data_IF_052913307466
#
_entry.id   IF_052913307466
#
_cell.length_a   1.000
_cell.length_b   1.000
_cell.length_c   1.000
_cell.angle_alpha   90.00
_cell.angle_beta   90.00
_cell.angle_gamma   90.00
#
_symmetry.space_group_name_H-M   'P 1'
#
loop_
_entity.id
_entity.type
_entity.pdbx_description
1 polymer ?
#
# COMPACT_ATOMS: atom_id res chain seq x y z
N UNK A 1 19.06 23.34 17.64
CA UNK A 1 18.75 22.60 16.36
C UNK A 1 20.08 22.51 15.93
N UNK A 2 20.83 21.45 15.64
CA UNK A 2 21.66 21.60 14.56
C UNK A 2 21.06 21.14 13.49
N UNK A 3 21.72 22.20 12.54
CA UNK A 3 22.14 22.27 10.70
C UNK A 3 22.51 20.72 10.50
N UNK A 4 21.59 20.33 9.35
CA UNK A 4 22.31 18.71 9.06
C UNK A 4 23.46 19.50 8.20
N UNK A 5 24.81 18.59 8.20
CA UNK A 5 25.55 18.97 7.98
C UNK A 5 25.80 18.53 6.40
N UNK A 6 25.34 19.04 5.64
CA UNK A 6 25.39 18.17 3.83
C UNK A 6 26.74 18.53 3.61
N UNK A 7 27.59 18.03 4.58
CA UNK A 7 28.71 17.85 3.66
C UNK A 7 28.78 16.47 2.67
N UNK A 8 29.30 16.57 1.57
CA UNK A 8 29.36 15.27 0.42
C UNK A 8 29.78 14.11 1.87
N UNK A 9 29.57 13.20 2.00
CA UNK A 9 30.13 12.56 2.77
C UNK A 9 30.80 11.17 2.17
N UNK A 10 32.32 11.59 1.87
CA UNK A 10 32.91 10.77 1.65
C UNK A 10 33.50 9.33 3.14
N UNK A 11 31.85 8.32 2.26
CA UNK A 11 32.45 6.96 3.16
C UNK A 11 33.81 6.42 2.72
N UNK A 12 34.86 6.71 3.35
CA UNK A 12 36.21 6.23 2.39
C UNK A 12 37.00 5.21 3.59
N UNK A 13 36.41 4.23 3.14
CA UNK A 13 37.06 3.10 3.93
C UNK A 13 38.16 2.52 3.26
N UNK A 14 39.29 3.32 3.05
CA UNK A 14 40.65 2.58 2.63
C UNK A 14 41.80 1.67 3.64
N UNK A 15 40.70 1.95 4.87
CA UNK A 15 41.26 0.68 6.01
C UNK A 15 41.06 -0.56 5.41
N UNK A 16 41.67 -1.59 5.97
CA UNK A 16 41.41 -2.98 6.29
C UNK A 16 40.50 -3.20 7.22
N UNK A 17 39.16 -3.67 6.39
CA UNK A 17 37.93 -4.08 7.07
C UNK A 17 37.69 -5.07 8.11
N UNK A 18 37.10 -4.76 9.32
CA UNK A 18 37.29 -5.55 10.69
C UNK A 18 36.60 -6.89 10.03
N UNK A 19 37.38 -8.04 10.80
CA UNK A 19 36.79 -9.56 10.49
C UNK A 19 35.27 -9.62 11.50
N UNK A 20 34.63 -10.81 10.67
CA UNK A 20 33.44 -10.85 11.99
C UNK A 20 33.78 -11.99 12.55
N UNK A 21 32.88 -11.05 13.72
CA UNK A 21 33.67 -11.70 15.46
C UNK A 21 32.92 -12.94 15.01
N UNK A 22 33.92 -13.71 15.88
CA UNK A 22 33.75 -15.09 16.08
C UNK A 22 32.45 -15.81 16.60
N UNK A 23 31.25 -14.74 17.60
CA UNK A 23 30.76 -15.35 17.97
C UNK A 23 29.21 -15.01 17.78
N UNK A 24 29.21 -14.00 17.17
CA UNK A 24 27.96 -13.13 16.53
C UNK A 24 27.34 -13.74 15.17
N UNK A 25 26.35 -13.95 15.35
CA UNK A 25 25.70 -14.08 14.54
C UNK A 25 25.05 -13.21 13.31
N UNK A 26 25.80 -13.55 11.68
CA UNK A 26 25.47 -12.38 11.51
C UNK A 26 23.83 -12.24 11.15
N UNK A 27 23.27 -11.00 11.14
CA UNK A 27 21.97 -10.53 11.08
C UNK A 27 21.28 -11.53 9.54
N UNK A 28 20.00 -11.92 9.18
CA UNK A 28 19.59 -12.35 8.39
C UNK A 28 19.38 -11.26 7.04
N UNK A 29 19.45 -10.30 7.19
CA UNK A 29 19.96 -9.20 6.26
C UNK A 29 21.56 -8.93 5.95
N UNK A 30 22.07 -9.56 5.01
CA UNK A 30 23.14 -9.27 5.24
C UNK A 30 23.82 -9.80 3.25
N UNK A 31 24.60 -9.42 2.23
CA UNK A 31 25.05 -10.44 1.40
C UNK A 31 26.69 -10.53 1.29
N UNK A 32 27.38 -11.66 0.80
CA UNK A 32 28.43 -11.27 0.49
C UNK A 32 29.10 -11.24 -1.12
N UNK A 33 30.41 -10.42 -0.57
CA UNK A 33 30.41 -10.00 -2.08
C UNK A 33 32.18 -10.80 -2.69
N UNK A 34 32.12 -11.35 -3.65
CA UNK A 34 33.23 -11.52 -3.85
C UNK A 34 34.26 -10.60 -4.22
N UNK A 35 35.67 -10.62 -3.87
CA UNK A 35 36.32 -9.42 -3.77
C UNK A 35 36.83 -9.34 -5.67
N UNK A 36 37.11 -10.76 -6.17
CA UNK A 36 37.62 -10.53 -7.52
C UNK A 36 36.68 -9.46 -8.26
N UNK A 37 35.98 -8.89 -8.09
CA UNK A 37 35.47 -7.73 -9.02
C UNK A 37 34.87 -6.04 -8.61
N UNK A 38 35.45 -6.55 -7.20
CA UNK A 38 35.53 -4.76 -6.53
C UNK A 38 36.23 -4.54 -5.25
N UNK A 39 37.43 -3.55 -5.34
CA UNK A 39 37.75 -2.94 -4.30
C UNK A 39 36.72 -2.70 -3.02
N UNK A 40 37.07 -2.24 -2.20
CA UNK A 40 36.45 -1.76 -1.12
C UNK A 40 35.85 -0.24 -0.80
N UNK A 41 36.59 0.33 -1.48
CA UNK A 41 36.09 2.04 -2.22
C UNK A 41 35.13 1.74 -3.47
N UNK A 42 35.00 0.86 -3.88
CA UNK A 42 33.87 0.65 -4.75
C UNK A 42 32.69 0.36 -4.19
N UNK A 43 32.85 -0.81 -3.32
CA UNK A 43 31.51 -0.90 -2.64
C UNK A 43 30.83 -0.15 -1.55
N UNK A 44 31.72 0.85 -0.79
CA UNK A 44 31.67 2.07 -0.37
C UNK A 44 31.35 3.08 -1.22
N UNK A 45 31.46 3.58 -2.45
CA UNK A 45 31.12 4.35 -3.31
C UNK A 45 29.68 4.19 -4.09
N UNK A 46 29.51 2.61 -4.25
CA UNK A 46 28.22 2.56 -4.31
C UNK A 46 26.93 2.59 -3.13
N UNK A 47 27.64 2.65 -2.36
CA UNK A 47 26.87 2.41 -0.99
C UNK A 47 26.51 4.10 -0.88
N UNK A 48 27.48 4.72 -0.77
CA UNK A 48 26.69 6.40 -1.03
C UNK A 48 26.09 6.67 -2.00
N UNK A 49 26.01 6.65 -2.82
CA UNK A 49 25.76 6.75 -4.25
C UNK A 49 23.72 6.17 -4.18
N UNK A 50 24.01 4.97 -3.35
CA UNK A 50 22.77 5.08 -3.04
C UNK A 50 22.10 5.49 -2.20
N UNK A 51 22.26 5.58 -0.65
CA UNK A 51 22.23 6.85 0.09
C UNK A 51 21.51 7.99 -0.09
N UNK A 52 22.26 8.67 -0.92
CA UNK A 52 21.79 9.52 -2.03
C UNK A 52 21.33 9.33 -3.01
N UNK A 53 20.57 8.50 -3.45
CA UNK A 53 19.43 8.21 -4.36
C UNK A 53 18.41 7.85 -3.53
N UNK A 54 18.40 7.45 -2.76
CA UNK A 54 17.39 7.01 -1.99
C UNK A 54 16.71 8.13 -0.75
N UNK A 55 17.52 9.39 -0.73
CA UNK A 55 17.45 10.44 0.26
C UNK A 55 17.68 9.27 1.88
N UNK A 56 18.49 8.31 1.49
CA UNK A 56 19.22 8.56 3.26
C UNK A 56 20.02 9.46 4.01
N UNK A 57 19.91 9.72 4.84
CA UNK A 57 20.53 10.27 5.77
C UNK A 57 21.67 10.02 6.49
N UNK A 58 22.85 10.11 6.07
CA UNK A 58 24.23 9.09 7.21
C UNK A 58 23.74 10.32 8.54
N UNK A 59 23.23 9.47 9.41
CA UNK A 59 23.48 10.33 10.79
C UNK A 59 25.17 9.72 11.72
N UNK A 60 25.31 8.46 11.98
CA UNK A 60 26.40 8.24 12.10
C UNK A 60 27.62 7.63 10.83
N UNK A 61 28.91 8.14 10.76
CA UNK A 61 29.48 7.42 9.76
C UNK A 61 31.05 6.87 11.01
N UNK A 62 31.61 5.58 10.75
CA UNK A 62 32.56 5.14 11.76
C UNK A 62 33.52 4.89 10.27
N UNK A 63 34.23 5.15 9.64
CA UNK A 63 35.39 4.63 8.88
C UNK A 63 36.57 3.83 9.50
N UNK A 64 36.75 3.46 10.83
CA UNK A 64 37.48 2.77 11.00
C UNK A 64 36.57 1.78 11.69
N UNK A 65 36.10 1.31 11.63
CA UNK A 65 35.10 0.33 11.99
C UNK A 65 34.21 0.17 10.93
N UNK A 66 34.77 0.58 9.53
CA UNK A 66 33.88 0.67 8.79
C UNK A 66 31.88 0.45 8.77
N UNK A 67 31.35 1.12 9.70
CA UNK A 67 30.05 1.26 9.93
C UNK A 67 29.39 2.82 9.42
N UNK A 68 27.76 2.35 9.05
CA UNK A 68 27.37 3.91 8.99
C UNK A 68 26.11 3.59 9.77
N UNK A 69 25.36 4.99 9.97
CA UNK A 69 24.06 4.46 10.57
C UNK A 69 23.04 5.64 9.48
N UNK A 70 22.33 5.20 8.87
CA UNK A 70 21.72 5.95 8.04
C UNK A 70 19.96 5.89 8.44
N UNK A 71 19.41 7.25 8.35
CA UNK A 71 18.01 7.38 8.33
C UNK A 71 17.22 7.86 7.37
N UNK A 72 15.84 6.94 7.20
CA UNK A 72 15.19 7.39 5.98
C UNK A 72 14.42 8.63 6.25
N UNK A 73 14.52 9.83 5.45
CA UNK A 73 13.65 10.99 5.47
C UNK A 73 12.14 10.78 4.85
N UNK A 74 11.79 9.85 4.28
CA UNK A 74 10.44 9.80 3.57
C UNK A 74 9.73 9.95 4.24
N UNK A 75 9.74 9.08 5.45
CA UNK A 75 8.31 8.96 6.28
C UNK A 75 8.47 9.36 7.49
N UNK A 76 7.48 9.73 8.09
CA UNK A 76 6.97 10.58 9.57
C UNK A 76 7.83 9.54 10.18
N UNK A 77 7.64 8.09 10.11
CA UNK A 77 8.30 7.66 11.26
C UNK A 77 9.82 6.84 10.65
N UNK A 78 10.61 8.20 11.35
CA UNK A 78 11.94 7.80 10.81
C UNK A 78 12.80 6.47 11.65
N UNK A 79 13.23 5.87 10.01
CA UNK A 79 13.76 4.50 10.55
C UNK A 79 15.40 4.64 10.37
N UNK A 80 15.72 3.56 11.30
CA UNK A 80 17.23 3.96 11.16
C UNK A 80 17.79 2.60 11.06
N UNK A 81 18.98 2.63 10.33
CA UNK A 81 19.23 1.27 9.27
C UNK A 81 20.78 1.54 9.93
N UNK A 82 21.37 0.63 10.38
CA UNK A 82 22.96 0.37 10.38
C UNK A 82 23.34 -0.59 9.13
N UNK A 83 24.55 -0.36 9.08
CA UNK A 83 25.28 -0.68 7.65
C UNK A 83 26.72 -0.75 7.83
N UNK A 84 27.06 -2.04 8.06
CA UNK A 84 28.65 -2.47 8.33
C UNK A 84 29.20 -3.52 7.52
N UNK A 85 30.67 -3.40 7.25
CA UNK A 85 31.25 -3.91 6.12
C UNK A 85 32.31 -4.90 6.93
N UNK A 86 32.45 -6.03 6.91
CA UNK A 86 33.25 -7.24 7.25
C UNK A 86 34.00 -7.87 6.40
N UNK A 87 35.32 -7.50 6.40
CA UNK A 87 36.07 -8.90 6.08
C UNK A 87 35.84 -10.46 6.31
N UNK A 88 35.47 -10.95 5.16
CA UNK A 88 35.61 -12.57 5.66
C UNK A 88 36.48 -13.21 5.02
N UNK A 89 37.55 -12.87 4.10
CA UNK A 89 38.53 -13.63 3.69
C UNK A 89 39.30 -12.71 2.84
N UNK A 90 40.05 -13.05 2.64
CA UNK A 90 41.04 -12.02 1.04
C UNK A 90 40.36 -11.58 -0.36
N UNK A 91 39.28 -12.43 -0.21
CA UNK A 91 38.61 -12.18 -1.34
C UNK A 91 36.91 -12.25 -1.11
N UNK A 92 36.56 -12.42 0.15
CA UNK A 92 35.31 -11.21 -0.04
C UNK A 92 34.90 -10.96 1.24
N UNK A 93 34.18 -9.53 0.72
CA UNK A 93 33.44 -8.78 1.87
C UNK A 93 31.53 -9.14 2.22
N UNK A 94 31.42 -8.99 3.39
CA UNK A 94 30.19 -8.80 3.52
C UNK A 94 29.95 -7.54 4.06
N UNK A 95 28.66 -7.37 3.39
CA UNK A 95 27.92 -6.24 3.88
C UNK A 95 26.17 -6.83 4.39
N UNK A 96 26.61 -6.15 6.04
CA UNK A 96 25.33 -6.37 6.70
C UNK A 96 24.37 -5.71 6.78
N UNK A 97 23.36 -5.13 6.81
CA UNK A 97 21.98 -4.24 6.91
C UNK A 97 21.31 -4.59 8.63
N UNK A 98 21.25 -3.96 9.41
CA UNK A 98 20.49 -4.15 10.58
C UNK A 98 19.30 -3.26 10.94
N UNK A 99 18.20 -3.73 11.18
CA UNK A 99 17.26 -2.34 11.66
C UNK A 99 17.61 -1.79 13.16
N UNK A 100 18.19 -0.86 13.55
CA UNK A 100 17.91 -0.11 14.36
C UNK A 100 16.63 0.63 15.24
N UNK A 101 15.77 0.84 14.20
CA UNK A 101 14.35 1.63 14.82
C UNK A 101 13.36 1.89 13.45
N UNK A 102 12.01 1.68 13.56
CA UNK A 102 11.21 2.32 12.92
C UNK A 102 10.48 1.27 12.11
N UNK A 103 10.16 1.22 10.85
CA UNK A 103 8.97 0.62 9.93
C UNK A 103 9.90 -0.68 9.56
N UNK A 104 9.42 -1.86 9.67
CA UNK A 104 9.83 -3.06 9.33
C UNK A 104 9.72 -3.09 7.61
N UNK A 105 8.39 -2.66 7.09
CA UNK A 105 8.51 -2.60 5.17
C UNK A 105 9.46 -1.87 5.18
N UNK A 106 9.73 -0.31 5.40
CA UNK A 106 10.47 0.32 4.65
C UNK A 106 11.79 -0.24 5.03
N UNK A 107 12.01 -0.58 6.32
CA UNK A 107 13.66 -1.21 6.45
C UNK A 107 13.95 -2.10 5.68
N UNK A 108 12.66 -3.52 5.12
CA UNK A 108 13.17 -4.29 3.93
C UNK A 108 13.33 -3.69 2.75
N UNK A 109 12.73 -2.96 2.37
CA UNK A 109 13.06 -1.87 1.25
C UNK A 109 14.46 -1.90 0.92
N UNK A 110 14.15 -0.67 1.73
CA UNK A 110 15.96 -0.16 1.79
C UNK A 110 16.65 -1.11 1.89
N UNK A 111 16.83 -2.20 2.53
CA UNK A 111 17.93 -2.97 2.93
C UNK A 111 18.27 -3.79 1.69
N UNK A 112 17.16 -4.19 0.66
CA UNK A 112 17.40 -4.43 -0.63
C UNK A 112 17.62 -3.71 -1.17
N UNK A 113 17.49 -2.41 -1.47
CA UNK A 113 18.41 -1.75 -2.18
C UNK A 113 19.57 -1.38 -2.14
N UNK A 114 20.12 -1.07 -0.71
CA UNK A 114 20.96 -1.09 -0.14
C UNK A 114 22.21 -2.51 -0.87
N UNK A 115 21.51 -3.65 -0.36
CA UNK A 115 22.43 -5.09 -0.63
C UNK A 115 22.91 -4.74 -1.94
N UNK A 116 21.54 -4.92 -2.84
CA UNK A 116 21.94 -4.82 -4.18
C UNK A 116 22.76 -3.79 -4.88
N UNK A 117 22.85 -2.49 -4.08
CA UNK A 117 23.60 -1.68 -4.70
C UNK A 117 25.12 -2.19 -4.30
N UNK A 118 24.99 -2.01 -3.88
CA UNK A 118 26.65 -2.96 -2.80
C UNK A 118 27.29 -4.52 -3.77
N UNK A 119 26.14 -5.46 -4.05
CA UNK A 119 26.03 -6.33 -5.03
C UNK A 119 26.99 -5.51 -6.54
N UNK A 120 26.78 -4.51 -6.77
CA UNK A 120 27.27 -3.88 -8.34
C UNK A 120 25.97 -4.56 -8.67
N UNK A 121 24.68 -4.87 -8.62
CA UNK A 121 23.28 -5.16 -9.77
C UNK A 121 22.72 -3.95 -9.73
N UNK A 122 23.27 -3.00 -10.56
CA UNK A 122 22.40 -1.86 -11.08
C UNK A 122 21.55 -1.84 -12.25
N UNK A 123 21.08 -3.35 -12.27
CA UNK A 123 20.07 -3.82 -13.32
C UNK A 123 18.68 -2.67 -13.58
N UNK A 124 18.66 -2.12 -12.63
CA UNK A 124 16.96 -1.00 -12.63
C UNK A 124 17.58 -0.25 -13.09
N UNK A 125 18.59 0.17 -13.39
CA UNK A 125 19.03 1.55 -14.60
C UNK A 125 19.05 1.21 -16.00
N UNK A 126 18.79 0.04 -16.07
CA UNK A 126 18.82 -0.30 -18.25
C UNK A 126 17.81 0.26 -19.02
N UNK A 127 16.44 0.25 -17.94
CA UNK A 127 15.45 0.55 -19.02
C UNK A 127 15.18 1.75 -18.70
N UNK A 128 16.14 3.13 -18.57
CA UNK A 128 15.74 4.22 -18.67
C UNK A 128 16.38 4.87 -19.79
N UNK A 129 17.16 4.64 -20.48
CA UNK A 129 18.31 4.68 -21.42
C UNK A 129 17.38 4.63 -22.82
N UNK A 130 16.43 4.16 -23.03
CA UNK A 130 15.94 3.87 -24.17
C UNK A 130 14.81 5.27 -25.01
N UNK A 131 14.47 6.08 -24.20
CA UNK A 131 14.33 7.58 -24.53
C UNK A 131 14.84 8.79 -24.56
N UNK A 132 15.49 8.77 -25.82
CA UNK A 132 15.63 10.66 -26.08
C UNK A 132 16.47 10.28 -27.19
N UNK A 133 16.33 9.83 -29.02
CA UNK A 133 16.38 10.29 -30.15
C UNK A 133 15.51 11.32 -30.46
N UNK A 134 15.74 12.12 -29.84
CA UNK A 134 14.98 13.40 -31.03
C UNK A 134 15.09 13.24 -32.08
N UNK A 135 13.95 13.29 -32.82
CA UNK A 135 13.48 13.22 -34.47
C UNK A 135 13.66 15.14 -34.53
N UNK A 136 14.67 15.32 -35.25
CA UNK A 136 14.37 16.69 -35.70
C UNK A 136 13.19 17.30 -35.99
N UNK A 137 12.66 18.14 -36.03
CA UNK A 137 11.15 19.37 -36.61
C UNK A 137 11.67 19.64 -38.28
N UNK A 138 10.71 19.52 -39.07
CA UNK A 138 10.28 20.69 -40.41
C UNK A 138 9.65 21.42 -40.12
N UNK A 139 10.43 22.47 -40.77
CA UNK A 139 9.92 24.09 -40.64
C UNK A 139 8.02 24.38 -41.22
N UNK A 140 7.48 24.53 -40.35
CA UNK A 140 6.34 25.08 -40.50
C UNK A 140 5.87 26.52 -41.85
N UNK A 141 5.69 25.97 -42.92
CA UNK A 141 5.04 26.56 -44.06
C UNK A 141 3.36 25.95 -44.15
N UNK A 142 2.16 26.71 -44.27
CA UNK A 142 1.03 27.08 -44.95
C UNK A 142 0.27 26.26 -45.09
N UNK A 143 -1.25 26.11 -44.64
CA UNK A 143 -2.14 26.39 -45.04
C UNK A 143 -2.75 25.17 -45.52
N UNK A 144 -3.66 24.27 -44.85
CA UNK A 144 -4.84 23.59 -45.65
C UNK A 144 -5.29 22.61 -44.73
N UNK A 145 -7.07 22.47 -44.48
CA UNK A 145 -7.57 21.96 -43.41
C UNK A 145 -7.68 20.31 -44.03
N UNK A 146 -7.25 19.26 -43.17
CA UNK A 146 -7.39 17.83 -43.68
C UNK A 146 -8.99 17.60 -43.20
N UNK A 147 -9.60 16.73 -44.16
CA UNK A 147 -11.15 15.83 -44.46
C UNK A 147 -10.58 14.87 -43.48
N UNK A 148 -11.71 14.82 -42.73
CA UNK A 148 -11.49 13.21 -41.63
C UNK A 148 -11.83 12.03 -42.63
N UNK A 149 -10.59 11.37 -42.61
CA UNK A 149 -10.99 9.78 -43.00
C UNK A 149 -11.24 9.08 -41.65
N UNK A 150 -12.61 8.69 -41.87
CA UNK A 150 -12.61 7.42 -41.13
C UNK A 150 -12.33 6.46 -40.92
N UNK A 151 -11.48 6.12 -39.66
CA UNK A 151 -10.49 4.48 -39.33
C UNK A 151 -11.63 3.12 -39.80
N UNK A 152 -11.02 2.15 -40.66
CA UNK A 152 -11.28 1.01 -41.59
C UNK A 152 -11.54 -0.16 -40.22
N UNK A 153 -12.62 -0.85 -40.14
CA UNK A 153 -12.81 -1.61 -39.09
C UNK A 153 -11.83 -2.31 -39.03
N UNK A 154 -11.13 -2.83 -37.86
CA UNK A 154 -10.15 -3.44 -37.96
C UNK A 154 -10.89 -5.31 -37.38
N UNK A 155 -10.60 -6.11 -38.67
CA UNK A 155 -11.43 -7.55 -38.56
C UNK A 155 -10.75 -8.25 -37.20
N UNK A 156 -11.20 -8.26 -35.94
CA UNK A 156 -11.08 -9.22 -34.79
C UNK A 156 -10.83 -10.51 -35.48
N UNK A 157 -9.43 -11.39 -35.34
CA UNK A 157 -9.47 -12.85 -35.56
C UNK A 157 -9.89 -13.08 -34.45
N UNK A 158 -11.10 -13.78 -35.16
CA UNK A 158 -11.98 -14.65 -33.77
C UNK A 158 -10.63 -15.77 -33.73
N UNK A 159 -10.14 -16.18 -32.30
CA UNK A 159 -9.34 -17.43 -32.04
C UNK A 159 -10.66 -18.62 -31.92
N UNK A 160 -11.02 -18.88 -32.35
CA UNK A 160 -12.12 -20.17 -32.13
C UNK A 160 -11.15 -21.24 -31.72
N UNK A 161 -11.32 -21.95 -30.20
CA UNK A 161 -11.04 -23.03 -29.79
C UNK A 161 -9.83 -23.02 -28.68
N UNK A 162 -10.37 -21.87 -27.31
CA UNK A 162 -9.68 -22.25 -26.10
C UNK A 162 -10.73 -23.29 -25.30
N UNK A 163 -10.10 -24.28 -24.88
CA UNK A 163 -10.79 -25.11 -24.55
C UNK A 163 -11.07 -25.07 -22.93
N UNK A 164 -12.73 -25.46 -22.57
CA UNK A 164 -13.62 -25.13 -21.71
C UNK A 164 -12.41 -25.36 -20.07
N UNK A 165 -11.42 -26.68 -20.34
CA UNK A 165 -10.42 -26.91 -19.41
C UNK A 165 -9.64 -25.70 -18.56
N UNK A 166 -9.33 -24.78 -19.53
CA UNK A 166 -8.46 -23.42 -19.35
C UNK A 166 -9.06 -22.55 -18.17
N UNK A 167 -10.81 -22.74 -18.50
CA UNK A 167 -11.19 -21.85 -17.54
C UNK A 167 -11.83 -22.59 -16.32
N UNK A 168 -11.53 -23.48 -16.09
CA UNK A 168 -11.92 -24.73 -14.62
C UNK A 168 -10.43 -24.12 -13.85
N UNK A 169 -9.30 -24.26 -14.17
CA UNK A 169 -7.78 -24.42 -13.70
C UNK A 169 -7.69 -22.88 -13.09
N UNK A 170 -7.69 -21.68 -13.95
CA UNK A 170 -7.82 -20.51 -13.27
C UNK A 170 -9.09 -20.28 -11.94
N UNK A 171 -10.53 -20.97 -12.16
CA UNK A 171 -11.40 -21.07 -11.16
C UNK A 171 -10.87 -21.32 -9.89
N UNK A 172 -9.99 -22.53 -10.30
CA UNK A 172 -10.16 -23.45 -8.90
C UNK A 172 -8.52 -22.86 -8.16
N UNK A 173 -7.65 -22.06 -9.01
CA UNK A 173 -6.73 -21.46 -8.69
C UNK A 173 -6.70 -20.78 -7.52
N UNK A 174 -7.52 -19.30 -8.50
CA UNK A 174 -8.39 -18.31 -7.36
C UNK A 174 -9.04 -18.90 -6.17
N UNK A 175 -9.88 -19.45 -6.42
CA UNK A 175 -10.37 -20.44 -4.95
C UNK A 175 -9.16 -20.81 -3.47
N UNK A 176 -8.58 -21.47 -4.39
CA UNK A 176 -7.38 -21.99 -3.71
C UNK A 176 -6.47 -20.72 -2.73
N UNK A 177 -6.14 -19.53 -3.27
CA UNK A 177 -5.91 -18.45 -3.33
C UNK A 177 -6.60 -17.69 -2.18
N UNK A 178 -7.76 -17.73 -2.48
CA UNK A 178 -8.60 -16.70 -1.43
C UNK A 178 -8.80 -18.17 -0.15
N UNK A 179 -9.27 -19.21 0.05
CA UNK A 179 -8.71 -19.98 0.87
C UNK A 179 -8.01 -20.04 1.80
N UNK A 180 -6.64 -20.19 1.26
CA UNK A 180 -5.27 -19.51 1.93
C UNK A 180 -5.44 -18.63 2.81
N UNK A 181 -5.82 -17.57 1.38
CA UNK A 181 -5.98 -16.17 2.46
C UNK A 181 -6.89 -16.35 3.77
N UNK A 182 -7.72 -17.07 3.37
CA UNK A 182 -8.85 -16.34 5.13
C UNK A 182 -8.30 -17.70 5.85
N UNK A 183 -7.41 -18.47 6.15
CA UNK A 183 -6.95 -19.44 6.62
C UNK A 183 -5.95 -18.43 7.66
N UNK A 184 -5.09 -17.76 6.67
CA UNK A 184 -4.10 -16.83 7.35
C UNK A 184 -4.90 -15.81 8.12
N UNK A 185 -5.99 -14.91 7.80
CA UNK A 185 -6.81 -14.48 8.50
C UNK A 185 -6.98 -14.63 9.88
N UNK A 186 -7.48 -15.94 9.94
CA UNK A 186 -8.01 -16.35 11.20
C UNK A 186 -7.05 -17.34 11.73
N UNK A 187 -5.75 -16.97 11.58
CA UNK A 187 -4.78 -17.39 12.39
C UNK A 187 -4.39 -16.51 13.90
N UNK A 188 -4.41 -17.05 15.12
CA UNK A 188 -4.20 -16.05 16.02
C UNK A 188 -2.92 -15.29 16.01
N UNK A 189 -1.73 -15.73 15.58
CA UNK A 189 -0.50 -14.44 14.73
C UNK A 189 -0.88 -13.53 13.88
N UNK A 190 -0.30 -12.61 14.77
CA UNK A 190 -0.35 -10.89 13.85
C UNK A 190 0.55 -10.80 13.04
N UNK A 191 1.43 -11.89 12.66
CA UNK A 191 2.28 -11.53 11.64
C UNK A 191 1.63 -12.56 10.81
N UNK A 192 0.65 -13.53 10.76
CA UNK A 192 0.28 -14.25 9.63
C UNK A 192 -0.79 -13.37 9.28
N UNK A 193 -1.56 -13.00 10.20
CA UNK A 193 -3.00 -12.35 9.57
C UNK A 193 -2.71 -10.73 9.07
N UNK A 194 -1.50 -10.55 9.05
CA UNK A 194 -1.13 -8.79 8.13
C UNK A 194 -1.14 -9.84 6.72
N UNK A 195 0.01 -11.52 7.24
CA UNK A 195 0.13 -11.50 5.03
C UNK A 195 -1.19 -12.08 4.63
N UNK A 196 -2.23 -12.37 5.09
CA UNK A 196 -3.64 -12.99 4.89
C UNK A 196 -4.36 -11.76 4.38
N UNK A 197 -4.39 -10.56 5.18
CA UNK A 197 -4.68 -9.17 4.74
C UNK A 197 -4.08 -8.36 3.69
N UNK A 198 -2.74 -8.55 3.20
CA UNK A 198 -1.78 -7.98 2.33
C UNK A 198 -2.31 -9.11 1.44
N UNK A 199 -2.49 -10.64 0.92
CA UNK A 199 -2.83 -11.48 0.12
C UNK A 199 -3.99 -10.47 -0.14
N UNK A 200 -5.30 -10.40 0.80
CA UNK A 200 -6.50 -9.63 0.40
C UNK A 200 -6.44 -8.76 -0.48
N UNK A 201 -5.37 -7.95 0.26
CA UNK A 201 -5.04 -6.69 -0.86
C UNK A 201 -4.97 -6.49 -2.24
N UNK A 202 -4.48 -7.84 -2.41
CA UNK A 202 -3.53 -8.19 -3.75
C UNK A 202 -4.69 -8.97 -4.68
N UNK A 203 -5.51 -9.62 -3.71
CA UNK A 203 -5.99 -10.24 -4.88
C UNK A 203 -7.39 -9.49 -5.17
N UNK A 204 -7.96 -8.66 -4.70
CA UNK A 204 -9.04 -7.38 -4.59
C UNK A 204 -8.63 -6.40 -5.60
N UNK A 205 -6.88 -6.27 -5.85
CA UNK A 205 -6.53 -4.80 -6.74
C UNK A 205 -6.72 -5.45 -7.93
N UNK A 206 -7.67 -4.83 -8.89
CA UNK A 206 -7.45 -4.80 -10.93
C UNK A 206 -6.66 -4.10 -11.48
N UNK A 207 -5.86 -3.26 -10.47
CA UNK A 207 -5.23 -2.05 -11.42
C UNK A 207 -3.44 -2.61 -12.05
N UNK A 208 -3.11 -4.01 -10.89
CA UNK A 208 -1.94 -4.57 -11.38
C UNK A 208 -2.14 -5.06 -13.46
N UNK A 209 -3.29 -5.05 -13.77
CA UNK A 209 -3.28 -5.79 -14.80
C UNK A 209 -3.28 -4.82 -16.32
N UNK A 210 -3.05 -3.49 -15.97
CA UNK A 210 -3.04 -2.68 -17.03
C UNK A 210 -2.17 -2.32 -18.07
N UNK A 211 -0.96 -3.36 -17.73
CA UNK A 211 -0.19 -2.98 -18.69
C UNK A 211 -0.87 -4.24 -20.11
N UNK A 212 -0.78 -3.38 -21.08
CA UNK A 212 -1.61 -3.01 -22.50
C UNK A 212 -1.67 -4.37 -23.20
N UNK A 213 -0.66 -5.83 -22.73
CA UNK A 213 -0.36 -7.09 -23.63
C UNK A 213 -1.86 -7.36 -23.18
N UNK A 214 -2.70 -7.71 -24.33
CA UNK A 214 -3.96 -8.25 -23.87
C UNK A 214 -4.70 -9.80 -23.53
N UNK A 215 -3.80 -10.09 -22.94
CA UNK A 215 -3.82 -11.17 -21.68
C UNK A 215 -5.04 -10.87 -20.24
N UNK A 216 -5.47 -9.37 -20.12
CA UNK A 216 -5.90 -9.07 -19.23
C UNK A 216 -7.41 -9.09 -18.35
N UNK A 217 -7.58 -10.65 -19.28
CA UNK A 217 -9.52 -11.15 -18.49
C UNK A 217 -8.85 -11.76 -17.28
N UNK A 218 -8.36 -12.70 -16.95
CA UNK A 218 -7.92 -13.38 -15.90
C UNK A 218 -7.72 -12.67 -14.34
N UNK A 219 -6.98 -11.89 -14.54
CA UNK A 219 -6.49 -10.62 -13.25
C UNK A 219 -7.84 -10.16 -13.04
N UNK A 220 -8.80 -9.71 -13.50
CA UNK A 220 -9.58 -8.97 -14.00
C UNK A 220 -11.03 -9.90 -13.15
N UNK A 221 -10.92 -10.84 -13.62
CA UNK A 221 -11.91 -12.05 -12.68
C UNK A 221 -11.70 -12.59 -11.72
N UNK A 222 -10.59 -12.47 -11.31
CA UNK A 222 -10.22 -12.83 -9.83
C UNK A 222 -9.99 -11.79 -9.63
N UNK A 223 -10.12 -10.20 -9.46
CA UNK A 223 -10.17 -8.82 -8.38
C UNK A 223 -11.45 -8.80 -8.61
N UNK A 224 -12.52 -9.38 -9.44
CA UNK A 224 -13.92 -9.19 -9.40
C UNK A 224 -14.77 -10.41 -8.72
N UNK A 225 -14.30 -12.02 -8.17
CA UNK A 225 -14.56 -12.45 -7.53
C UNK A 225 -14.18 -12.50 -6.03
N UNK A 226 -13.05 -11.74 -5.80
CA UNK A 226 -12.63 -11.82 -4.63
C UNK A 226 -13.45 -9.79 -4.19
N UNK A 227 -14.09 -9.22 -4.61
CA UNK A 227 -14.36 -8.40 -4.51
C UNK A 227 -15.78 -8.68 -4.00
N UNK A 228 -16.37 -9.38 -4.85
CA UNK A 228 -17.71 -10.45 -4.02
C UNK A 228 -17.70 -10.62 -2.96
N UNK A 229 -16.41 -11.18 -2.58
CA UNK A 229 -16.65 -12.29 -1.49
C UNK A 229 -15.96 -11.32 -0.18
N UNK A 230 -15.60 -10.67 -0.50
CA UNK A 230 -15.17 -9.05 1.11
C UNK A 230 -16.42 -8.44 0.92
N UNK A 231 -17.17 -8.54 0.50
CA UNK A 231 -18.27 -7.50 -0.08
C UNK A 231 -19.60 -8.49 0.84
N UNK A 232 -19.56 -9.90 0.62
CA UNK A 232 -20.57 -10.66 1.02
C UNK A 232 -21.84 -10.85 -0.37
N UNK A 233 -21.27 -10.57 -1.38
CA UNK A 233 -21.89 -10.97 -2.66
C UNK A 233 -22.31 -11.96 -3.35
N UNK A 234 -21.31 -13.13 -2.79
CA UNK A 234 -21.52 -14.28 -3.68
C UNK A 234 -21.66 -15.24 -2.45
N UNK A 235 -22.66 -16.05 -3.53
CA UNK A 235 -23.60 -16.57 -2.68
C UNK A 235 -23.23 -18.09 -1.84
N UNK A 236 -22.16 -18.07 -3.57
CA UNK A 236 -21.25 -19.78 -3.53
C UNK A 236 -20.52 -20.21 -2.55
N UNK A 237 -19.53 -19.30 -2.08
CA UNK A 237 -18.20 -19.46 -1.08
C UNK A 237 -18.76 -19.18 0.08
N UNK A 238 -18.73 -20.25 1.16
CA UNK A 238 -18.87 -20.05 3.05
C UNK A 238 -18.09 -19.33 2.68
N UNK A 239 -17.27 -17.89 3.44
CA UNK A 239 -16.39 -17.61 4.18
C UNK A 239 -16.46 -16.57 4.73
N UNK A 240 -15.80 -16.71 6.14
CA UNK A 240 -15.92 -15.39 6.89
C UNK A 240 -15.41 -14.26 6.45
N UNK A 241 -14.71 -13.94 5.25
CA UNK A 241 -14.31 -13.17 4.99
C UNK A 241 -14.95 -11.80 5.21
N UNK A 242 -16.00 -11.69 4.57
CA UNK A 242 -16.62 -10.91 4.94
C UNK A 242 -17.03 -10.13 5.72
N UNK A 243 -17.15 -11.56 6.94
CA UNK A 243 -17.75 -10.85 8.73
C UNK A 243 -16.19 -10.45 9.34
N UNK A 244 -15.24 -11.20 8.89
CA UNK A 244 -14.18 -10.72 9.28
C UNK A 244 -13.63 -9.18 8.61
N UNK A 245 -13.85 -8.62 7.66
CA UNK A 245 -13.63 -7.35 7.17
C UNK A 245 -14.54 -6.34 7.65
N UNK A 246 -15.60 -6.47 8.27
CA UNK A 246 -16.54 -5.84 9.34
C UNK A 246 -16.70 -5.89 10.56
N UNK A 247 -16.60 -6.81 10.89
CA UNK A 247 -15.72 -6.98 12.45
C UNK A 247 -14.80 -6.16 12.63
N UNK A 248 -13.41 -6.27 11.67
CA UNK A 248 -12.23 -5.09 12.48
C UNK A 248 -12.68 -4.03 11.84
N UNK A 249 -13.37 -3.59 10.95
CA UNK A 249 -13.71 -1.98 10.77
C UNK A 249 -14.60 -1.74 12.11
N UNK A 250 -15.49 -2.85 12.32
CA UNK A 250 -16.88 -2.05 13.09
C UNK A 250 -16.17 -2.82 14.49
N UNK A 251 -15.15 -3.16 15.18
CA UNK A 251 -14.43 -2.93 16.36
C UNK A 251 -13.48 -1.23 16.31
N UNK A 252 -14.88 -0.54 16.84
CA UNK A 252 -14.34 0.57 17.60
C UNK A 252 -12.98 0.88 18.58
N UNK A 253 -12.11 1.61 18.30
CA UNK A 253 -10.99 1.61 19.49
C UNK A 253 -10.92 1.19 20.95
N UNK A 254 -11.28 0.33 21.02
CA UNK A 254 -12.39 -0.06 22.29
C UNK A 254 -10.76 0.11 23.55
N UNK A 255 -11.12 1.30 23.66
CA UNK A 255 -9.95 1.60 25.44
C UNK A 255 -9.84 2.28 25.11
N UNK A 256 -9.08 3.14 23.78
CA UNK A 256 -8.06 4.51 23.55
C UNK A 256 -8.91 5.41 23.39
N UNK A 257 -10.30 5.99 23.20
CA UNK A 257 -10.92 7.21 23.09
C UNK A 257 -11.66 7.80 23.93
N UNK A 258 -12.37 6.74 25.14
CA UNK A 258 -13.06 7.20 25.92
C UNK A 258 -12.54 7.65 27.78
N UNK A 259 -11.30 8.12 27.33
CA UNK A 259 -10.61 8.71 28.64
C UNK A 259 -10.75 10.29 28.67
N UNK A 260 -11.84 10.93 27.83
CA UNK A 260 -12.30 12.48 27.81
C UNK A 260 -13.02 12.70 28.54
N UNK A 261 -13.78 12.76 29.68
CA UNK A 261 -14.32 13.36 30.34
C UNK A 261 -15.81 12.67 30.66
N UNK A 262 -16.04 11.37 31.37
CA UNK A 262 -16.99 11.09 32.48
C UNK A 262 -16.16 10.46 33.48
N UNK A 263 -15.77 11.18 34.25
CA UNK A 263 -15.28 10.76 35.80
C UNK A 263 -16.02 10.01 36.23
N UNK A 264 -16.35 8.46 36.44
CA UNK A 264 -17.38 7.60 37.03
C UNK A 264 -16.59 7.01 37.63
N UNK A 265 -16.80 6.74 38.93
CA UNK A 265 -16.17 5.24 39.66
C UNK A 265 -16.49 4.26 39.37
N UNK A 266 -16.23 3.34 39.00
CA UNK A 266 -15.70 1.96 38.73
C UNK A 266 -14.11 0.98 38.79
N UNK A 267 -13.79 1.26 40.00
CA UNK A 267 -12.71 0.82 40.57
C UNK A 267 -12.53 -1.37 40.85
N UNK A 268 -11.74 -1.34 40.31
CA UNK A 268 -11.85 -3.49 40.46
C UNK A 268 -12.03 -4.09 38.95
N UNK A 269 -10.91 -3.78 38.19
CA UNK A 269 -11.08 -5.29 37.01
C UNK A 269 -9.87 -5.01 35.68
N UNK A 270 -9.74 -3.38 36.13
CA UNK A 270 -8.47 -2.96 34.53
C UNK A 270 -6.70 -3.46 35.29
N UNK A 271 -6.44 -4.16 35.88
CA UNK A 271 -5.22 -4.59 36.05
C UNK A 271 -4.56 -5.36 34.91
N UNK A 272 -5.27 -6.21 34.23
CA UNK A 272 -4.66 -7.06 33.23
C UNK A 272 -4.93 -6.92 31.65
N UNK A 273 -5.82 -5.87 31.60
CA UNK A 273 -6.06 -4.64 30.18
C UNK A 273 -4.25 -3.67 30.05
N UNK A 274 -3.94 -3.54 30.77
CA UNK A 274 -2.86 -2.08 31.27
C UNK A 274 -1.39 -2.43 30.12
N UNK A 275 -1.20 -4.17 29.60
CA UNK A 275 0.11 -4.19 28.87
C UNK A 275 -0.21 -5.17 27.74
N UNK A 276 -1.73 -4.31 26.97
CA UNK A 276 -1.24 -4.65 25.52
C UNK A 276 -0.17 -3.54 25.06
N UNK A 277 1.24 -4.38 24.45
CA UNK A 277 1.77 -3.92 24.14
C UNK A 277 1.97 -2.61 23.21
N UNK A 278 2.43 -1.97 23.39
CA UNK A 278 2.50 -0.45 22.26
C UNK A 278 2.72 -0.94 20.40
N UNK A 279 3.09 -2.18 20.47
CA UNK A 279 3.54 -3.48 19.04
C UNK A 279 2.23 -3.58 18.61
N UNK A 280 1.72 -4.39 19.74
CA UNK A 280 -0.17 -4.99 19.40
C UNK A 280 -1.13 -4.18 18.69
N UNK A 281 -1.19 -2.72 19.51
CA UNK A 281 -1.72 -1.57 18.83
C UNK A 281 -1.57 -1.17 18.04
N UNK A 282 -0.22 -1.15 17.57
CA UNK A 282 0.18 -0.74 16.01
C UNK A 282 0.19 -1.60 15.24
N UNK A 283 0.28 -3.02 15.13
CA UNK A 283 -0.26 -4.08 14.48
C UNK A 283 -1.92 -4.39 14.08
N UNK A 284 -2.59 -4.27 15.14
CA UNK A 284 -3.86 -3.80 15.13
C UNK A 284 -4.52 -2.83 14.24
N UNK A 285 -3.94 -1.95 14.22
CA UNK A 285 -4.05 -0.45 13.17
C UNK A 285 -3.70 -1.13 11.91
N UNK A 286 -2.59 -1.06 11.83
CA UNK A 286 -2.06 -2.20 10.46
C UNK A 286 -2.81 -3.11 9.66
N UNK A 287 -3.45 -3.96 10.55
CA UNK A 287 -4.63 -5.21 9.87
C UNK A 287 -5.61 -3.93 9.80
N UNK A 288 -6.38 -2.95 10.41
CA UNK A 288 -7.32 -1.99 10.03
C UNK A 288 -7.27 -1.68 8.88
N UNK A 289 -5.81 -0.65 8.96
CA UNK A 289 -5.83 -0.25 7.26
C UNK A 289 -6.08 -1.26 6.40
N UNK A 290 -5.22 -2.26 5.79
CA UNK A 290 -5.40 -3.29 5.69
C UNK A 290 -6.79 -3.86 5.10
N UNK A 291 -7.85 -3.93 5.94
CA UNK A 291 -8.73 -3.93 5.41
C UNK A 291 -9.42 -3.29 4.80
N UNK A 292 -8.99 -1.99 5.33
CA UNK A 292 -9.82 -0.47 4.19
C UNK A 292 -9.44 -0.75 2.82
N UNK A 293 -8.19 -0.47 2.97
CA UNK A 293 -7.82 -1.09 1.73
C UNK A 293 -8.41 -2.38 0.46
N UNK A 294 -8.70 -3.09 1.19
CA UNK A 294 -9.50 -4.41 0.43
C UNK A 294 -10.56 -4.47 0.66
N UNK A 295 -11.68 -3.46 1.03
CA UNK A 295 -12.55 -2.90 1.06
C UNK A 295 -12.77 -2.18 -0.03
N UNK A 296 -11.83 -1.20 -0.17
CA UNK A 296 -11.64 0.15 -1.47
C UNK A 296 -11.56 -0.76 -2.91
N UNK A 297 -10.46 -1.32 -2.95
CA UNK A 297 -10.34 -2.73 -3.69
C UNK A 297 -11.37 -2.68 -4.28
N UNK A 298 -12.25 -3.40 -3.30
CA UNK A 298 -13.64 -4.38 -3.74
C UNK A 298 -14.56 -3.89 -4.81
N UNK A 299 -15.25 -2.25 -3.44
CA UNK A 299 -15.73 -1.89 -4.38
C UNK A 299 -15.22 -0.90 -5.54
N UNK A 300 -14.02 -0.37 -5.98
CA UNK A 300 -13.27 0.12 -7.09
C UNK A 300 -13.50 -0.86 -7.81
N UNK A 301 -13.47 -2.13 -7.73
CA UNK A 301 -13.40 -3.34 -8.60
C UNK A 301 -14.10 -3.51 -9.38
N UNK A 302 -15.87 -3.59 -8.27
CA UNK A 302 -16.91 -3.40 -8.87
C UNK A 302 -17.24 -2.36 -10.07
N UNK A 303 -16.76 -1.60 -9.42
CA UNK A 303 -17.31 0.03 -10.08
C UNK A 303 -16.73 0.11 -11.53
N UNK A 304 -15.51 -0.12 -11.94
CA UNK A 304 -14.51 -0.28 -13.32
C UNK A 304 -15.33 -1.70 -13.91
N UNK A 305 -15.52 -2.69 -13.51
CA UNK A 305 -16.34 -4.06 -14.13
C UNK A 305 -17.44 -3.85 -14.60
N UNK A 306 -18.26 -2.95 -13.94
CA UNK A 306 -19.73 -2.81 -14.20
C UNK A 306 -20.40 -3.52 -13.55
N UNK A 307 -20.02 -4.19 -12.19
CA UNK A 307 -20.96 -5.08 -11.62
C UNK A 307 -21.87 -4.18 -10.51
N UNK A 308 -22.58 -2.96 -10.67
CA UNK A 308 -22.95 -2.02 -10.04
C UNK A 308 -24.37 -2.69 -9.00
N UNK A 309 -24.68 -3.32 -10.37
CA UNK A 309 -26.05 -4.17 -10.00
C UNK A 309 -26.42 -4.90 -8.43
N UNK A 310 -25.24 -5.52 -8.21
CA UNK A 310 -24.95 -6.69 -7.28
C UNK A 310 -25.38 -5.71 -5.68
N UNK A 311 -24.36 -4.81 -5.61
CA UNK A 311 -24.43 -3.92 -4.40
C UNK A 311 -25.86 -3.48 -4.69
N UNK A 312 -26.44 -3.15 -5.79
CA UNK A 312 -27.82 -2.32 -5.71
C UNK A 312 -29.30 -3.52 -4.80
N UNK A 313 -28.52 -4.58 -5.23
CA UNK A 313 -29.51 -5.74 -5.07
C UNK A 313 -29.78 -6.17 -3.29
N UNK A 314 -28.89 -5.36 -2.52
CA UNK A 314 -28.16 -5.61 -1.22
C UNK A 314 -28.73 -4.23 -0.12
N UNK A 315 -30.01 -4.04 -0.19
CA UNK A 315 -30.39 -2.74 0.79
C UNK A 315 -29.30 -2.56 2.20
N UNK A 316 -29.61 -3.65 2.93
CA UNK A 316 -28.74 -4.09 4.23
C UNK A 316 -27.10 -3.19 4.11
N UNK A 317 -26.65 -4.12 3.12
CA UNK A 317 -24.81 -4.43 2.61
C UNK A 317 -24.38 -2.51 2.40
N UNK A 318 -25.64 -1.92 1.63
CA UNK A 318 -25.15 -0.64 1.23
C UNK A 318 -25.65 0.44 2.77
N UNK A 319 -26.39 -0.20 3.60
CA UNK A 319 -26.75 0.75 4.82
C UNK A 319 -25.61 1.20 5.82
N UNK A 320 -25.51 -0.50 6.12
CA UNK A 320 -24.69 -0.64 7.36
C UNK A 320 -23.18 -0.04 6.67
N UNK A 321 -22.72 -0.71 5.77
CA UNK A 321 -21.27 0.00 4.81
C UNK A 321 -21.63 1.25 5.34
N UNK A 322 -21.80 2.17 4.75
CA UNK A 322 -22.70 3.89 5.09
C UNK A 322 -22.37 4.59 6.46
N UNK A 323 -23.37 3.42 7.03
CA UNK A 323 -23.25 3.95 8.72
C UNK A 323 -21.90 3.63 9.26
N UNK A 324 -21.25 2.82 8.75
CA UNK A 324 -19.37 2.11 9.36
C UNK A 324 -18.62 2.93 8.85
N UNK A 325 -18.42 3.47 7.66
CA UNK A 325 -17.79 4.27 6.80
C UNK A 325 -17.74 6.32 7.46
N UNK A 326 -19.24 6.20 7.95
CA UNK A 326 -19.62 7.67 8.09
C UNK A 326 -19.14 7.35 9.81
N UNK A 327 -19.39 6.72 10.19
CA UNK A 327 -18.72 6.32 11.84
C UNK A 327 -17.41 6.75 12.12
N UNK A 328 -16.35 5.89 10.94
CA UNK A 328 -15.13 6.13 10.97
C UNK A 328 -14.67 7.69 11.10
N UNK A 329 -15.40 8.43 9.60
CA UNK A 329 -15.06 9.92 9.41
C UNK A 329 -15.29 10.77 10.22
N UNK A 330 -16.62 10.54 11.26
CA UNK A 330 -16.25 11.18 12.85
C UNK A 330 -14.93 11.33 13.35
N UNK A 331 -14.18 10.17 13.42
CA UNK A 331 -13.14 9.75 13.98
C UNK A 331 -12.06 10.75 13.53
N UNK A 332 -12.29 11.62 12.38
CA UNK A 332 -10.97 12.05 11.02
C UNK A 332 -10.19 13.29 12.44
N UNK A 333 -10.33 13.68 13.39
CA UNK A 333 -9.58 13.84 14.55
C UNK A 333 -8.87 12.91 15.31
N UNK A 334 -9.22 11.92 15.43
CA UNK A 334 -7.97 10.67 15.93
C UNK A 334 -7.96 9.84 15.38
N UNK A 335 -7.78 9.59 14.42
CA UNK A 335 -7.67 8.62 13.05
C UNK A 335 -7.24 9.37 11.73
N UNK A 336 -6.99 10.47 11.31
CA UNK A 336 -7.28 10.99 10.00
C UNK A 336 -6.84 9.67 9.13
N UNK A 337 -5.57 9.43 9.37
CA UNK A 337 -5.42 8.15 7.98
C UNK A 337 -6.54 7.02 7.50
N UNK A 338 -7.30 6.51 9.07
CA UNK A 338 -8.57 5.62 8.81
C UNK A 338 -9.62 6.10 8.32
N UNK A 339 -9.82 7.68 8.51
CA UNK A 339 -10.97 8.43 8.34
C UNK A 339 -10.50 8.77 6.99
N UNK A 340 -9.32 9.09 6.41
CA UNK A 340 -8.70 8.86 4.57
C UNK A 340 -9.14 8.30 3.63
N UNK A 341 -9.19 6.42 4.25
CA UNK A 341 -9.24 5.60 3.61
C UNK A 341 -11.11 4.88 3.72
N UNK A 342 -11.67 5.61 4.99
CA UNK A 342 -13.33 5.55 4.76
C UNK A 342 -13.58 6.78 3.75
N UNK A 343 -13.12 7.88 3.87
CA UNK A 343 -13.92 8.86 2.73
C UNK A 343 -13.56 8.48 1.28
N UNK A 344 -12.24 7.80 1.29
CA UNK A 344 -11.65 6.97 -0.29
C UNK A 344 -13.03 5.99 -0.70
N UNK A 345 -13.07 5.41 0.12
CA UNK A 345 -14.45 4.11 0.38
C UNK A 345 -15.66 4.71 -0.27
N UNK A 346 -16.11 5.73 0.57
CA UNK A 346 -17.33 6.56 0.63
C UNK A 346 -17.55 7.30 -0.70
N UNK A 347 -16.47 7.84 -1.04
CA UNK A 347 -16.05 7.88 -2.91
C UNK A 347 -17.14 7.23 -3.74
N UNK A 348 -16.16 5.94 -3.75
CA UNK A 348 -16.51 4.73 -4.48
C UNK A 348 -17.95 4.24 -4.56
N UNK A 349 -18.34 4.49 -3.36
CA UNK A 349 -19.85 4.03 -2.81
C UNK A 349 -20.83 4.61 -3.50
N UNK A 350 -20.72 6.28 -3.50
CA UNK A 350 -21.59 7.09 -3.85
C UNK A 350 -21.45 7.07 -5.86
N UNK A 351 -20.51 6.15 -5.98
CA UNK A 351 -20.46 6.11 -7.55
C UNK A 351 -20.87 5.37 -8.14
N UNK A 352 -21.15 4.23 -6.90
CA UNK A 352 -21.97 2.94 -7.21
C UNK A 352 -23.18 2.82 -7.15
N UNK A 353 -24.23 3.92 -6.13
CA UNK A 353 -25.56 4.45 -6.03
C UNK A 353 -26.05 5.61 -6.47
N UNK A 354 -25.52 6.10 -7.53
CA UNK A 354 -26.15 6.95 -8.34
C UNK A 354 -27.39 6.77 -9.10
N UNK A 355 -27.95 5.72 -8.44
CA UNK A 355 -29.50 4.82 -8.97
C UNK A 355 -30.37 4.77 -7.44
N UNK A 356 -30.02 5.85 -6.42
CA UNK A 356 -30.97 5.24 -4.66
C UNK A 356 -31.67 6.00 -4.34
N UNK A 357 -32.94 6.15 -3.73
CA UNK A 357 -33.30 6.94 -2.86
C UNK A 357 -33.17 7.15 -1.66
N UNK A 358 -32.15 7.27 -1.44
CA UNK A 358 -31.16 7.31 0.10
C UNK A 358 -31.39 8.54 0.28
N UNK A 359 -31.68 9.36 0.73
CA UNK A 359 -31.33 10.63 0.76
C UNK A 359 -31.20 11.38 2.37
N UNK A 360 -31.63 10.28 2.86
CA UNK A 360 -31.13 10.74 4.52
C UNK A 360 -30.26 10.04 4.89
N UNK A 361 -29.58 9.13 4.49
CA UNK A 361 -28.19 8.66 4.77
C UNK A 361 -27.35 9.12 4.33
N UNK A 362 -27.37 10.07 3.08
CA UNK A 362 -26.53 10.88 2.03
C UNK A 362 -26.47 12.09 3.13
N UNK A 363 -27.17 12.64 3.55
CA UNK A 363 -27.14 14.14 3.96
C UNK A 363 -26.34 14.15 5.65
N UNK A 364 -26.47 12.96 6.48
CA UNK A 364 -25.61 12.93 7.59
C UNK A 364 -24.17 12.71 6.74
N UNK A 365 -23.82 11.68 6.02
CA UNK A 365 -22.45 11.58 5.12
C UNK A 365 -22.05 13.02 5.08
N UNK A 366 -22.63 13.68 4.29
CA UNK A 366 -22.58 14.89 3.34
C UNK A 366 -21.91 16.16 4.89
N UNK A 367 -22.60 16.40 6.18
CA UNK A 367 -22.16 16.97 7.47
C UNK A 367 -20.58 16.48 7.65
N UNK A 368 -20.84 15.38 7.87
CA UNK A 368 -19.09 14.77 7.95
C UNK A 368 -18.42 14.60 7.51
N UNK A 369 -18.19 14.58 6.32
CA UNK A 369 -17.31 15.12 4.94
C UNK A 369 -17.12 16.30 4.92
N UNK A 370 -17.98 17.46 5.21
CA UNK A 370 -17.13 18.88 4.99
C UNK A 370 -16.66 18.95 7.06
N UNK A 371 -16.98 18.12 8.05
CA UNK A 371 -16.34 18.84 9.04
C UNK A 371 -14.69 18.33 9.11
N UNK A 372 -14.45 16.73 8.33
CA UNK A 372 -13.39 16.22 8.06
C UNK A 372 -12.60 16.73 6.83
N UNK A 373 -12.91 17.05 6.15
CA UNK A 373 -12.45 18.08 4.79
C UNK A 373 -12.08 18.94 5.78
N UNK A 374 -13.06 20.02 6.62
CA UNK A 374 -12.05 20.83 7.58
C UNK A 374 -10.85 20.66 8.29
N UNK A 375 -10.74 19.73 9.05
CA UNK A 375 -9.79 18.96 9.85
C UNK A 375 -9.10 18.64 9.09
N UNK A 376 -8.70 17.76 8.03
CA UNK A 376 -7.79 17.88 7.28
C UNK A 376 -7.57 18.94 6.71
N UNK A 377 -8.14 19.86 5.93
CA UNK A 377 -7.66 21.25 5.89
C UNK A 377 -5.99 21.92 7.17
N UNK A 378 -7.08 21.71 8.13
CA UNK A 378 -5.95 22.31 8.78
C UNK A 378 -4.42 21.20 9.58
N UNK A 379 -4.40 19.98 9.03
CA UNK A 379 -3.83 19.20 9.76
C UNK A 379 -3.11 17.97 8.68
N UNK A 380 -4.30 17.50 7.74
CA UNK A 380 -4.23 16.61 6.94
C UNK A 380 -4.40 16.47 6.06
N UNK A 381 -3.64 16.53 4.58
CA UNK A 381 -3.93 17.13 3.10
C UNK A 381 -4.49 16.18 2.55
N UNK A 382 -3.78 14.48 2.78
CA UNK A 382 -4.77 13.30 2.36
C UNK A 382 -6.32 13.29 2.81
N UNK A 383 -6.65 13.58 3.51
CA UNK A 383 -8.00 13.75 4.55
C UNK A 383 -8.99 14.85 3.81
N UNK A 384 -8.25 16.13 3.38
CA UNK A 384 -9.03 16.76 2.84
C UNK A 384 -9.12 16.69 1.51
N UNK A 385 -8.52 16.09 1.01
CA UNK A 385 -8.42 15.85 -0.51
C UNK A 385 -9.63 14.39 -0.97
N UNK A 386 -9.22 13.44 0.05
CA UNK A 386 -10.16 12.22 0.02
C UNK A 386 -11.37 12.70 0.41
N UNK A 387 -11.72 13.75 1.14
CA UNK A 387 -12.86 13.88 2.06
C UNK A 387 -13.89 15.13 0.46
N UNK A 388 -12.91 15.95 0.06
CA UNK A 388 -13.26 16.62 -0.91
C UNK A 388 -14.17 15.59 -2.27
N UNK A 389 -13.43 14.67 -2.89
CA UNK A 389 -13.20 13.70 -3.54
C UNK A 389 -14.84 13.20 -3.48
N UNK A 390 -14.75 12.85 -2.30
CA UNK A 390 -16.07 12.27 -1.74
C UNK A 390 -17.39 13.13 -1.89
N UNK A 391 -16.95 14.28 -1.78
CA UNK A 391 -18.09 15.42 -1.56
C UNK A 391 -18.66 15.52 -3.18
N UNK A 392 -17.60 15.75 -4.20
CA UNK A 392 -17.95 16.06 -5.37
C UNK A 392 -18.39 15.06 -5.90
N UNK A 393 -18.12 13.42 -5.12
CA UNK A 393 -18.95 11.87 -5.56
C UNK A 393 -20.35 12.65 -5.61
N UNK A 394 -20.90 12.62 -4.11
CA UNK A 394 -22.11 12.60 -3.65
C UNK A 394 -22.79 13.36 -4.58
N UNK A 395 -22.69 15.12 -4.56
CA UNK A 395 -23.51 16.06 -5.57
C UNK A 395 -23.21 16.25 -6.57
N UNK A 396 -22.61 15.06 -7.41
CA UNK A 396 -22.96 14.56 -8.52
C UNK A 396 -23.77 13.37 -8.54
N UNK A 397 -23.94 12.48 -7.71
CA UNK A 397 -24.81 11.48 -7.50
C UNK A 397 -26.41 12.14 -7.35
N UNK A 398 -26.26 13.23 -6.21
CA UNK A 398 -27.33 13.77 -6.28
C UNK A 398 -28.37 14.78 -7.57
N UNK A 399 -27.69 15.43 -8.42
CA UNK A 399 -27.98 15.92 -9.64
C UNK A 399 -28.36 14.84 -10.64
N UNK A 400 -27.79 13.76 -10.66
CA UNK A 400 -28.12 12.83 -11.38
C UNK A 400 -29.68 12.67 -11.52
N UNK A 401 -30.06 12.09 -9.82
CA UNK A 401 -31.41 11.56 -9.50
C UNK A 401 -32.44 13.40 -10.18
N UNK A 402 -31.91 14.48 -10.14
CA UNK A 402 -32.70 15.53 -10.31
C UNK A 402 -33.21 15.56 -11.93
N UNK A 403 -32.21 15.25 -12.61
CA UNK A 403 -32.52 15.16 -13.99
C UNK A 403 -32.99 14.12 -14.66
N UNK A 404 -33.45 13.03 -14.22
CA UNK A 404 -34.60 11.94 -14.44
C UNK A 404 -35.83 12.06 -13.69
#
# INVERSE_FOLDING_TARGET
MMNPITKELEWNCTSTLPSIPDFTPLATTHASIRSSSANNEDITRRLCECFAKRSLVTEELNAENARAVVRCTKDVHTTKIGVQLYQKNAAAVIVEVVRLSGDMLLFRRESQAILSAAQGDNKLNKNKKKETKTKKNPCMTSTKRPVLSRPAPVKKRSRSGGSQEEDQDVHMHMHMAIEKTDELIKKDRMDARIIGWASLCALTDSSSSTDGSGQGSASTDTAVHASKIVLGLDDEMVTDIHMNVFDILSSSRGGACENTTTRSDCIIDEVHASQKTSIEIELALRIRRLAFQALQNALHTLYVSGNVRLLQAQDYLKHDLMMLLVEEMKCADVSPCEASMAAACLKVLFLLLQQGDDRESQSGAQEVLLQAKYTGGCSYADLAIASERALTALNNARNNDASQ
#
